data_IF_296453699782
#
_entry.id   IF_296453699782
#
_cell.length_a   1.000
_cell.length_b   1.000
_cell.length_c   1.000
_cell.angle_alpha   90.00
_cell.angle_beta   90.00
_cell.angle_gamma   90.00
#
_symmetry.space_group_name_H-M   'P 1'
#
loop_
_entity.id
_entity.type
_entity.pdbx_description
1 polymer ?
#
# COMPACT_ATOMS: atom_id res chain seq x y z
N UNK A 1 -43.97 -50.78 -28.20
CA UNK A 1 -43.53 -49.68 -28.35
C UNK A 1 -43.25 -48.81 -27.23
N UNK A 2 -42.03 -48.50 -26.55
CA UNK A 2 -42.13 -47.88 -25.79
C UNK A 2 -40.84 -47.36 -26.00
N UNK A 3 -40.56 -45.86 -25.99
CA UNK A 3 -39.22 -45.12 -25.95
C UNK A 3 -38.90 -45.20 -24.60
N UNK A 4 -37.85 -45.31 -24.10
CA UNK A 4 -36.76 -44.62 -22.80
C UNK A 4 -35.65 -43.99 -23.46
N UNK A 5 -35.80 -42.52 -23.73
CA UNK A 5 -34.30 -41.60 -24.45
C UNK A 5 -34.09 -41.46 -22.92
N UNK A 6 -32.70 -42.47 -22.53
CA UNK A 6 -32.07 -42.21 -21.96
C UNK A 6 -31.13 -40.58 -22.27
N UNK A 7 -31.62 -39.61 -21.60
CA UNK A 7 -31.00 -38.19 -21.98
C UNK A 7 -29.24 -38.62 -21.14
N UNK A 8 -28.43 -39.29 -21.95
CA UNK A 8 -27.08 -38.68 -21.28
C UNK A 8 -26.73 -37.30 -20.96
N UNK A 9 -26.73 -36.91 -19.86
CA UNK A 9 -26.27 -35.46 -19.63
C UNK A 9 -24.63 -35.60 -19.42
N UNK A 10 -23.88 -35.71 -20.74
CA UNK A 10 -22.56 -35.66 -20.90
C UNK A 10 -22.26 -34.32 -20.06
N UNK A 11 -21.29 -34.28 -19.05
CA UNK A 11 -20.47 -33.11 -17.92
C UNK A 11 -19.47 -33.25 -18.97
N UNK A 12 -18.68 -32.14 -19.33
CA UNK A 12 -17.48 -31.74 -19.90
C UNK A 12 -16.28 -31.78 -19.38
N UNK A 13 -15.47 -32.40 -19.83
CA UNK A 13 -14.19 -33.09 -19.22
C UNK A 13 -13.36 -31.69 -19.20
N UNK A 14 -12.75 -31.47 -18.16
CA UNK A 14 -12.29 -30.25 -17.19
C UNK A 14 -10.78 -30.65 -17.80
N UNK A 15 -10.02 -29.05 -18.48
CA UNK A 15 -8.96 -29.48 -18.81
C UNK A 15 -7.99 -28.03 -17.66
N UNK A 16 -8.12 -27.97 -16.94
CA UNK A 16 -7.66 -26.67 -16.05
C UNK A 16 -6.08 -27.21 -15.79
N UNK A 17 -5.27 -25.87 -15.90
CA UNK A 17 -3.35 -26.68 -15.24
C UNK A 17 -4.42 -26.55 -14.02
N UNK A 18 -2.89 -27.73 -13.12
CA UNK A 18 -2.88 -28.26 -11.96
C UNK A 18 -2.23 -27.22 -11.10
N UNK A 19 -3.09 -27.81 -9.65
CA UNK A 19 -2.54 -26.75 -8.87
C UNK A 19 -1.25 -27.02 -8.80
N UNK A 20 -0.36 -25.71 -8.57
CA UNK A 20 1.22 -25.61 -8.32
C UNK A 20 1.33 -25.74 -6.38
N UNK A 21 0.23 -26.20 -5.54
CA UNK A 21 0.68 -25.81 -4.42
C UNK A 21 0.27 -27.03 -3.45
N UNK A 22 -0.14 -28.10 -4.71
CA UNK A 22 -0.23 -29.47 -4.09
C UNK A 22 -1.04 -30.11 -2.42
N UNK A 23 -0.02 -30.69 -2.02
CA UNK A 23 0.44 -31.09 -0.47
C UNK A 23 1.50 -30.27 0.24
N UNK A 24 2.09 -28.82 -0.03
CA UNK A 24 3.07 -28.02 -0.26
C UNK A 24 2.91 -27.61 1.05
N UNK A 25 2.11 -27.79 2.08
CA UNK A 25 1.66 -26.60 2.88
C UNK A 25 1.98 -27.43 3.85
N UNK A 26 3.44 -27.98 4.55
CA UNK A 26 3.59 -28.93 5.99
C UNK A 26 2.75 -28.37 6.86
N UNK A 27 2.23 -29.00 7.91
CA UNK A 27 1.76 -28.47 9.17
C UNK A 27 3.28 -27.18 10.09
N UNK A 28 2.28 -26.20 10.21
CA UNK A 28 3.46 -25.20 10.75
C UNK A 28 4.29 -26.02 11.95
N UNK A 29 5.27 -25.98 12.31
CA UNK A 29 6.53 -26.63 13.17
C UNK A 29 6.42 -25.83 14.33
N UNK A 30 5.87 -26.31 15.14
CA UNK A 30 5.39 -25.83 16.61
C UNK A 30 7.01 -24.79 17.36
N UNK A 31 7.88 -24.73 16.42
CA UNK A 31 9.34 -24.50 17.33
C UNK A 31 9.36 -23.22 17.51
N UNK A 32 8.83 -22.93 19.22
CA UNK A 32 8.68 -21.58 19.30
C UNK A 32 9.96 -20.59 19.24
N UNK A 33 11.29 -21.28 19.80
CA UNK A 33 12.67 -21.15 20.12
C UNK A 33 12.59 -19.99 18.70
N UNK A 34 12.48 -20.10 17.58
CA UNK A 34 13.23 -19.35 16.99
C UNK A 34 12.28 -18.16 16.76
N UNK A 35 10.92 -18.28 16.51
CA UNK A 35 10.45 -17.21 16.85
C UNK A 35 10.40 -16.26 18.13
N UNK A 36 10.65 -16.66 19.24
CA UNK A 36 11.14 -16.17 20.61
C UNK A 36 13.07 -15.75 19.98
N UNK A 37 13.64 -15.82 19.25
CA UNK A 37 14.70 -15.35 19.11
C UNK A 37 14.76 -14.34 18.26
N UNK A 38 13.61 -14.40 17.44
CA UNK A 38 13.11 -13.06 16.10
C UNK A 38 12.27 -12.20 16.93
N UNK A 39 11.41 -12.22 17.80
CA UNK A 39 10.87 -11.10 18.50
C UNK A 39 11.60 -10.18 19.55
N UNK A 40 13.23 -11.08 20.13
CA UNK A 40 13.88 -10.51 20.64
C UNK A 40 14.49 -9.45 19.89
N UNK A 41 14.81 -9.81 18.47
CA UNK A 41 15.50 -8.94 17.68
C UNK A 41 14.74 -8.06 16.91
N UNK A 42 13.12 -8.42 16.87
CA UNK A 42 12.31 -7.14 15.94
C UNK A 42 11.80 -5.96 17.54
N UNK A 43 11.97 -5.88 18.52
CA UNK A 43 12.04 -4.70 19.73
C UNK A 43 12.45 -3.62 19.34
N UNK A 44 14.05 -4.29 19.42
CA UNK A 44 14.93 -2.70 19.26
C UNK A 44 14.90 -2.41 17.94
N UNK A 45 14.62 -3.06 17.05
CA UNK A 45 14.57 -2.79 15.49
C UNK A 45 13.20 -1.90 15.48
N UNK A 46 11.81 -2.19 16.27
CA UNK A 46 10.82 -0.92 15.98
C UNK A 46 11.21 0.13 16.65
N UNK A 47 11.57 0.51 17.89
CA UNK A 47 12.26 1.42 18.47
C UNK A 47 13.30 2.43 17.69
N UNK A 48 14.26 1.91 17.36
CA UNK A 48 14.88 2.57 16.15
C UNK A 48 14.18 3.01 14.89
N UNK A 49 13.37 2.35 14.25
CA UNK A 49 12.49 2.85 13.31
C UNK A 49 11.84 3.77 13.38
N UNK A 50 10.96 3.87 15.05
CA UNK A 50 10.22 5.33 15.54
C UNK A 50 10.76 6.07 15.60
N UNK A 51 12.36 5.86 16.38
CA UNK A 51 13.20 7.24 16.52
C UNK A 51 13.52 7.67 15.18
N UNK A 52 13.60 7.27 14.18
CA UNK A 52 13.92 7.32 12.50
C UNK A 52 12.59 8.19 12.19
N UNK A 53 11.37 7.28 12.58
CA UNK A 53 10.23 8.02 11.88
C UNK A 53 10.07 9.80 12.74
N UNK A 54 10.29 9.31 13.53
CA UNK A 54 10.41 11.13 14.52
C UNK A 54 11.37 11.96 14.00
N UNK A 55 12.49 11.65 14.20
CA UNK A 55 13.22 12.36 13.30
C UNK A 55 13.10 12.78 11.67
N UNK A 56 12.91 12.12 10.83
CA UNK A 56 11.86 12.68 9.57
C UNK A 56 11.29 14.01 9.54
N UNK A 57 10.18 14.10 10.61
CA UNK A 57 9.37 14.80 10.77
C UNK A 57 10.01 16.60 10.78
N UNK A 58 11.54 16.64 11.01
CA UNK A 58 11.92 17.62 10.77
C UNK A 58 12.13 18.59 9.20
N UNK A 59 11.99 17.57 8.25
CA UNK A 59 11.64 17.94 7.02
C UNK A 59 9.88 17.46 6.29
N UNK A 60 9.30 17.78 5.74
CA UNK A 60 7.61 17.35 5.33
C UNK A 60 8.09 16.48 4.36
N UNK A 61 8.82 16.77 3.00
CA UNK A 61 8.90 15.55 2.40
C UNK A 61 9.48 14.32 2.23
N UNK A 62 10.65 14.40 3.50
CA UNK A 62 11.59 13.38 3.90
C UNK A 62 10.90 12.86 4.51
N UNK A 63 9.76 13.12 5.80
CA UNK A 63 8.95 12.59 5.99
C UNK A 63 7.87 11.60 5.64
N UNK A 64 7.23 12.31 4.32
CA UNK A 64 6.83 11.50 3.54
C UNK A 64 7.16 10.70 2.50
N UNK A 65 8.27 10.65 2.16
CA UNK A 65 9.12 9.60 1.78
C UNK A 65 9.70 8.58 3.02
N UNK A 66 9.99 8.57 4.12
CA UNK A 66 9.80 7.55 4.92
C UNK A 66 9.01 7.49 5.17
N UNK A 67 7.36 7.56 5.22
CA UNK A 67 6.56 6.67 5.41
C UNK A 67 6.28 6.20 4.30
N UNK A 68 6.13 6.56 3.00
CA UNK A 68 6.41 5.65 1.72
C UNK A 68 7.46 4.34 1.80
N UNK A 69 8.43 4.72 2.16
CA UNK A 69 9.46 3.56 2.48
C UNK A 69 9.04 2.48 3.73
N UNK A 70 8.37 2.66 4.33
CA UNK A 70 7.45 2.04 6.02
C UNK A 70 6.19 0.84 4.85
N UNK A 71 5.10 2.04 4.32
CA UNK A 71 4.04 1.57 3.20
C UNK A 71 4.48 0.16 2.32
N UNK A 72 5.68 0.51 1.74
CA UNK A 72 6.13 -0.07 0.56
C UNK A 72 7.09 -1.98 1.39
N UNK A 73 7.47 -1.71 1.99
CA UNK A 73 8.39 -2.63 2.97
C UNK A 73 6.68 -3.59 4.13
N UNK A 74 5.70 -3.03 4.09
CA UNK A 74 4.65 -3.74 4.71
C UNK A 74 4.80 -3.24 6.04
N UNK A 75 5.35 -2.69 6.36
CA UNK A 75 5.94 -2.79 8.09
C UNK A 75 4.99 -1.41 8.54
N UNK A 76 4.13 -0.73 8.17
CA UNK A 76 3.51 0.62 8.26
C UNK A 76 2.73 0.52 9.18
N UNK A 77 2.36 -0.56 9.44
CA UNK A 77 1.31 -1.33 10.63
C UNK A 77 1.63 -1.19 11.87
N UNK A 78 3.27 -1.20 12.18
CA UNK A 78 3.67 -1.02 13.67
C UNK A 78 3.56 0.93 13.39
N UNK A 79 3.31 1.24 13.44
CA UNK A 79 3.38 2.52 13.26
C UNK A 79 2.20 3.64 12.96
N UNK A 80 1.29 3.33 12.71
CA UNK A 80 -0.13 3.45 12.07
C UNK A 80 -1.03 5.20 13.24
N UNK A 81 -0.80 5.15 14.10
CA UNK A 81 -1.02 6.42 14.96
C UNK A 81 0.59 7.83 15.10
N UNK A 82 1.34 7.14 14.67
CA UNK A 82 2.55 8.00 14.74
C UNK A 82 2.45 8.68 13.42
N UNK A 83 2.30 7.63 12.07
CA UNK A 83 1.93 7.93 10.65
C UNK A 83 0.73 9.31 10.03
N UNK A 84 -0.29 8.37 11.17
CA UNK A 84 -1.95 9.48 10.60
C UNK A 84 -1.26 10.89 11.26
N UNK A 85 -1.06 10.96 12.39
CA UNK A 85 -0.82 12.49 13.05
C UNK A 85 0.41 13.02 12.17
N UNK A 86 0.88 12.59 11.92
CA UNK A 86 2.15 13.58 10.90
C UNK A 86 2.00 13.67 9.94
N UNK A 87 0.88 13.14 8.70
CA UNK A 87 0.34 12.97 7.66
C UNK A 87 -0.72 14.36 7.65
N UNK A 88 -1.67 13.89 9.36
CA UNK A 88 -2.57 14.98 9.30
C UNK A 88 -1.85 16.48 9.58
N UNK A 89 -0.98 16.74 9.93
CA UNK A 89 0.27 18.17 10.13
C UNK A 89 0.78 18.26 8.76
N UNK A 90 0.60 17.49 7.81
CA UNK A 90 1.52 18.01 6.83
C UNK A 90 0.19 18.14 5.75
N UNK A 91 -0.21 17.26 5.71
CA UNK A 91 -1.92 17.50 4.38
C UNK A 91 -3.03 18.66 5.11
N UNK A 92 -3.07 18.78 6.48
CA UNK A 92 -4.50 19.47 6.91
C UNK A 92 -4.06 20.85 7.13
N UNK A 93 -2.35 20.82 7.85
CA UNK A 93 -1.70 21.98 8.18
C UNK A 93 -1.33 22.82 7.22
N UNK A 94 -0.90 22.04 5.94
CA UNK A 94 -0.06 22.46 5.41
C UNK A 94 -0.48 22.59 3.84
N UNK A 95 -1.99 22.62 3.89
CA UNK A 95 -2.77 22.54 2.19
C UNK A 95 -1.92 22.68 1.17
N UNK A 96 -0.63 24.06 1.48
CA UNK A 96 -0.43 24.53 -0.16
C UNK A 96 1.19 23.99 -0.10
N UNK A 97 1.10 23.61 1.22
CA UNK A 97 3.40 22.99 1.03
C UNK A 97 3.97 22.45 -0.03
N UNK A 98 2.96 21.48 -0.44
CA UNK A 98 3.40 21.01 -2.20
C UNK A 98 2.94 21.52 -3.22
N UNK A 99 2.21 22.60 -3.40
CA UNK A 99 1.72 23.40 -3.94
C UNK A 99 2.58 25.03 -4.26
N UNK A 100 3.03 25.21 -2.75
CA UNK A 100 3.91 26.12 -2.99
C UNK A 100 5.42 26.14 -2.90
N UNK A 101 5.64 24.73 -2.60
CA UNK A 101 7.15 23.83 -3.04
C UNK A 101 7.46 23.67 -3.97
N UNK A 102 8.44 23.78 -5.19
CA UNK A 102 8.50 23.76 -6.37
C UNK A 102 8.84 21.94 -5.99
N UNK A 103 8.76 21.14 -5.93
CA UNK A 103 9.00 19.76 -5.82
C UNK A 103 9.50 19.36 -7.33
N UNK A 104 10.43 18.23 -7.33
CA UNK A 104 10.70 17.52 -8.40
C UNK A 104 9.17 16.06 -8.69
N UNK A 105 8.81 15.90 -9.92
CA UNK A 105 8.21 15.13 -10.19
C UNK A 105 8.19 13.59 -9.43
N UNK A 106 9.17 13.46 -9.18
CA UNK A 106 9.19 12.41 -8.15
C UNK A 106 8.71 12.61 -7.03
N UNK A 107 9.13 13.35 -5.71
CA UNK A 107 8.75 13.72 -4.84
C UNK A 107 7.12 13.97 -4.73
N UNK A 108 6.86 14.67 -5.93
CA UNK A 108 5.39 15.15 -6.06
C UNK A 108 4.73 13.58 -6.29
N UNK A 109 5.18 12.71 -7.28
CA UNK A 109 4.55 11.58 -6.99
C UNK A 109 4.60 10.75 -6.10
N UNK A 110 5.56 10.81 -5.12
CA UNK A 110 5.50 10.70 -3.76
C UNK A 110 4.10 10.62 -2.73
N UNK A 111 4.35 11.97 -2.88
CA UNK A 111 3.07 12.96 -1.66
C UNK A 111 1.79 12.39 -2.73
N UNK A 112 1.61 12.23 -3.60
CA UNK A 112 0.23 12.09 -3.91
C UNK A 112 -0.13 10.64 -4.09
N UNK A 113 0.87 9.51 -3.75
CA UNK A 113 0.97 8.06 -3.85
C UNK A 113 0.37 8.11 -2.23
N UNK A 114 1.27 8.78 -1.49
CA UNK A 114 0.90 8.26 0.08
C UNK A 114 -0.74 9.02 0.36
N UNK A 115 -0.99 9.72 0.35
CA UNK A 115 -2.24 10.73 0.31
C UNK A 115 -2.84 9.95 0.09
N UNK A 116 -3.08 9.25 -1.26
CA UNK A 116 -4.28 8.67 -1.53
C UNK A 116 -4.37 7.50 -1.31
N UNK A 117 -3.27 6.42 -0.78
CA UNK A 117 -3.05 5.23 -0.09
C UNK A 117 -3.66 5.16 1.37
N UNK A 118 -3.42 6.35 2.00
CA UNK A 118 -3.95 7.03 3.62
C UNK A 118 -4.96 7.67 3.71
N UNK A 119 -5.71 7.93 2.26
CA UNK A 119 -6.85 9.18 2.56
C UNK A 119 -7.30 10.67 2.38
N UNK A 120 -6.22 10.94 2.18
CA UNK A 120 -5.44 12.17 2.65
C UNK A 120 -5.78 13.21 1.62
N UNK A 121 -6.62 14.04 1.45
CA UNK A 121 -7.21 15.36 0.27
C UNK A 121 -5.92 15.62 0.08
N UNK A 122 -5.38 15.91 -1.28
CA UNK A 122 -4.57 16.55 -2.19
C UNK A 122 -4.43 17.22 -3.21
N UNK A 123 -4.55 18.39 -3.42
CA UNK A 123 -5.28 19.28 -4.58
C UNK A 123 -4.37 18.67 -6.00
N UNK A 124 -4.97 18.40 -7.19
CA UNK A 124 -3.85 18.24 -8.08
C UNK A 124 -4.06 19.78 -8.76
N UNK A 125 -2.78 19.61 -8.83
CA UNK A 125 -2.32 21.19 -8.81
C UNK A 125 -2.81 21.40 -10.22
N UNK A 126 -3.56 22.69 -10.72
CA UNK A 126 -3.39 23.20 -11.76
C UNK A 126 -1.94 23.16 -12.43
N UNK A 127 -1.73 22.65 -13.45
CA UNK A 127 -0.94 23.05 -14.29
C UNK A 127 -1.12 24.18 -15.27
N UNK A 128 -0.64 25.36 -14.78
CA UNK A 128 -0.97 26.56 -15.57
C UNK A 128 -0.17 26.51 -17.32
N UNK A 129 -0.01 25.64 -17.63
CA UNK A 129 0.37 25.21 -18.78
C UNK A 129 -0.26 23.77 -19.26
N UNK A 130 -0.90 23.81 -19.98
CA UNK A 130 -1.92 22.66 -20.50
C UNK A 130 -2.98 21.83 -19.37
N UNK A 131 -3.28 21.92 -19.00
CA UNK A 131 -5.13 21.52 -18.40
C UNK A 131 -4.93 19.95 -18.20
N UNK A 132 -4.17 19.05 -18.15
CA UNK A 132 -4.11 17.81 -18.40
C UNK A 132 -2.94 16.82 -17.52
N UNK A 133 -3.24 16.51 -16.70
CA UNK A 133 -2.00 15.29 -15.68
C UNK A 133 -2.65 14.55 -16.97
N UNK A 134 -1.66 13.84 -17.83
CA UNK A 134 -1.63 12.60 -18.29
C UNK A 134 -0.82 11.96 -17.53
N UNK A 135 -1.44 11.15 -16.49
CA UNK A 135 -1.41 10.26 -16.08
C UNK A 135 -1.88 8.68 -16.86
N UNK A 136 -1.09 8.54 -18.21
CA UNK A 136 -1.38 7.72 -19.28
C UNK A 136 -2.57 6.94 -19.15
N UNK A 137 -3.24 7.61 -19.67
CA UNK A 137 -4.62 6.97 -20.14
C UNK A 137 -6.03 6.43 -19.12
N UNK A 138 -5.65 6.48 -18.17
CA UNK A 138 -6.88 5.90 -17.25
C UNK A 138 -7.28 6.68 -15.89
N UNK A 139 -8.58 7.01 -16.69
CA UNK A 139 -9.63 7.93 -16.42
C UNK A 139 -9.90 6.63 -14.72
N UNK A 140 -9.18 7.64 -13.72
CA UNK A 140 -9.72 6.62 -12.10
C UNK A 140 -10.97 7.08 -12.63
N UNK A 141 -11.90 6.49 -12.05
CA UNK A 141 -13.22 7.22 -11.60
C UNK A 141 -12.82 7.30 -10.15
N UNK A 142 -13.57 8.61 -9.81
CA UNK A 142 -13.51 8.63 -8.04
C UNK A 142 -14.79 7.28 -7.47
N UNK A 143 -14.48 6.47 -7.31
CA UNK A 143 -15.16 5.99 -6.47
C UNK A 143 -14.99 6.06 -4.63
N UNK A 144 -15.53 6.91 -4.11
CA UNK A 144 -15.40 7.06 -2.69
C UNK A 144 -15.78 5.78 -1.96
N UNK A 145 -14.58 5.77 -1.03
CA UNK A 145 -14.56 5.42 0.42
C UNK A 145 -14.28 5.96 1.15
#
# INVERSE_FOLDING_TARGET
>A
MSFEGECNVLRPVVDFSENIWKDQFPSLPSSDSVFDSLTKEIIPLKEKVKGMLKASTADPMENVKFIDTLLRLGVSYHFENEIEMQLERIFNSQENLFVKNDYDLNSTSIAFRVSRLLGFKMSCGKDKDNDKFKINGVKLLALGF
#
